data_IF_943670339392
#
_entry.id   IF_943670339392
#
_cell.length_a   1.000
_cell.length_b   1.000
_cell.length_c   1.000
_cell.angle_alpha   90.00
_cell.angle_beta   90.00
_cell.angle_gamma   90.00
#
_symmetry.space_group_name_H-M   'P 1'
#
loop_
_entity.id
_entity.type
_entity.pdbx_description
1 polymer ?
#
# COMPACT_ATOMS: atom_id res chain seq x y z
N UNK A 1 14.28 -1.34 -9.30
CA UNK A 1 13.70 -1.06 -8.45
C UNK A 1 13.54 0.41 -8.01
N UNK A 2 14.70 1.10 -8.24
CA UNK A 2 14.82 2.69 -8.10
C UNK A 2 13.28 3.27 -8.44
N UNK A 3 12.61 2.94 -9.36
CA UNK A 3 11.45 3.59 -9.82
C UNK A 3 10.05 3.12 -8.68
N UNK A 4 10.30 1.91 -8.24
CA UNK A 4 9.54 1.41 -7.19
C UNK A 4 9.83 1.96 -5.48
N UNK A 5 10.78 2.31 -5.52
CA UNK A 5 11.00 3.02 -4.04
C UNK A 5 10.93 4.41 -4.27
N UNK A 6 10.99 5.12 -5.42
CA UNK A 6 10.40 6.38 -5.50
C UNK A 6 8.71 6.48 -5.33
N UNK A 7 7.99 5.85 -5.99
CA UNK A 7 6.49 5.32 -6.23
C UNK A 7 6.18 5.45 -4.73
N UNK A 8 6.75 4.55 -4.07
CA UNK A 8 6.28 4.22 -2.41
C UNK A 8 6.43 5.15 -1.73
N UNK A 9 7.54 6.42 -1.79
CA UNK A 9 7.70 7.36 -1.07
C UNK A 9 6.88 8.61 -1.48
N UNK A 10 6.74 8.73 -2.81
CA UNK A 10 5.31 9.71 -3.20
C UNK A 10 3.78 9.20 -2.64
N UNK A 11 3.67 8.16 -2.47
CA UNK A 11 2.64 7.33 -1.89
C UNK A 11 2.53 7.95 -0.40
N UNK A 12 3.26 7.51 0.59
CA UNK A 12 3.59 7.47 1.95
C UNK A 12 3.29 8.89 1.91
N UNK A 13 3.92 10.11 1.18
CA UNK A 13 3.61 11.21 1.35
C UNK A 13 2.31 11.76 1.25
N UNK A 14 1.82 10.98 -0.09
CA UNK A 14 0.14 11.59 -0.05
C UNK A 14 -0.87 11.13 1.30
N UNK A 15 -0.38 9.62 1.63
CA UNK A 15 -1.36 9.25 2.41
C UNK A 15 -0.79 10.04 3.83
N UNK A 16 0.52 10.60 4.44
CA UNK A 16 0.59 11.59 5.21
C UNK A 16 0.09 13.11 5.14
N UNK A 17 0.40 13.09 3.89
CA UNK A 17 -0.60 15.20 3.41
C UNK A 17 -1.86 14.71 4.05
N UNK A 18 -3.09 13.62 3.40
CA UNK A 18 -4.09 13.25 3.52
C UNK A 18 -4.63 13.07 5.15
N UNK A 19 -3.85 12.49 6.06
CA UNK A 19 -3.63 12.45 6.92
C UNK A 19 -3.67 13.85 7.99
N UNK A 20 -3.22 15.07 7.62
CA UNK A 20 -3.29 16.33 7.72
C UNK A 20 -4.28 17.13 7.96
N UNK A 21 -4.75 16.74 6.47
CA UNK A 21 -5.80 17.64 6.11
C UNK A 21 -7.38 17.18 6.61
N UNK A 22 -6.93 15.52 7.36
CA UNK A 22 -8.83 15.29 7.77
C UNK A 22 -9.22 15.46 8.83
N UNK A 23 -10.70 16.02 8.98
CA UNK A 23 -11.45 16.20 10.05
C UNK A 23 -10.56 16.15 11.22
N UNK A 24 -10.69 16.55 12.11
CA UNK A 24 -10.29 15.77 13.48
C UNK A 24 -11.39 15.07 14.24
N UNK A 25 -12.54 15.63 13.78
CA UNK A 25 -14.13 15.28 14.28
C UNK A 25 -13.76 13.82 13.29
N UNK A 26 -14.34 13.04 14.89
CA UNK A 26 -14.98 11.52 14.92
C UNK A 26 -13.58 10.35 14.48
N UNK A 27 -13.95 9.70 13.91
CA UNK A 27 -13.06 8.27 13.83
C UNK A 27 -12.17 8.53 12.56
N UNK A 28 -12.01 9.56 11.70
CA UNK A 28 -11.83 9.28 10.31
C UNK A 28 -10.25 9.87 10.17
N UNK A 29 -9.46 10.41 11.10
CA UNK A 29 -8.24 11.15 11.59
C UNK A 29 -7.52 9.86 12.51
N UNK A 30 -8.08 9.38 13.80
CA UNK A 30 -7.41 8.67 14.08
C UNK A 30 -7.00 7.11 13.18
N UNK A 31 -8.17 6.85 11.84
CA UNK A 31 -7.83 5.74 10.94
C UNK A 31 -6.96 6.29 10.09
N UNK A 32 -7.05 7.67 9.83
CA UNK A 32 -5.55 8.47 9.05
C UNK A 32 -4.25 8.34 9.52
N UNK A 33 -4.10 8.58 10.74
CA UNK A 33 -3.04 8.45 11.45
C UNK A 33 -2.34 6.98 10.95
N UNK A 34 -3.49 5.75 11.75
CA UNK A 34 -3.19 4.38 11.83
C UNK A 34 -2.54 4.01 10.16
N UNK A 35 -3.34 4.76 9.36
CA UNK A 35 -3.05 4.42 8.19
C UNK A 35 -1.20 4.68 7.56
N UNK A 36 -1.06 5.81 8.08
CA UNK A 36 0.12 6.88 7.69
C UNK A 36 1.10 6.29 8.73
N UNK A 37 1.16 5.17 10.10
CA UNK A 37 2.26 4.15 10.70
C UNK A 37 1.99 3.59 9.82
N UNK A 38 1.41 2.84 9.07
CA UNK A 38 0.94 1.16 8.19
C UNK A 38 2.27 1.82 7.02
N UNK A 39 2.01 2.97 6.40
CA UNK A 39 2.71 3.23 5.15
C UNK A 39 4.04 3.60 5.54
N UNK A 40 4.48 4.19 6.68
CA UNK A 40 5.97 4.33 7.24
C UNK A 40 6.63 2.58 7.10
N UNK A 41 6.11 2.13 7.74
CA UNK A 41 6.51 0.46 8.28
C UNK A 41 6.50 -0.02 7.22
N UNK A 42 5.35 -0.11 5.99
CA UNK A 42 5.74 -0.51 4.35
C UNK A 42 6.72 -0.02 4.07
N UNK A 43 7.15 0.93 3.72
CA UNK A 43 7.85 1.84 3.13
C UNK A 43 9.46 1.70 3.30
N UNK A 44 9.75 0.64 4.95
CA UNK A 44 10.87 0.13 5.67
C UNK A 44 11.16 -0.92 4.80
N UNK A 45 10.16 -1.58 4.72
CA UNK A 45 9.76 -3.35 4.12
C UNK A 45 10.29 -3.51 2.78
N UNK A 46 9.63 -2.43 2.23
CA UNK A 46 9.92 -2.48 0.90
C UNK A 46 11.26 -1.78 -0.16
N UNK A 47 11.39 -1.06 0.93
CA UNK A 47 13.32 -0.63 0.73
C UNK A 47 14.16 -1.16 0.95
N UNK A 48 14.22 -2.28 2.39
CA UNK A 48 15.09 -3.70 2.24
C UNK A 48 15.01 -4.65 1.67
N UNK A 49 14.03 -4.88 0.97
CA UNK A 49 13.37 -5.43 -0.22
C UNK A 49 14.42 -5.16 -1.26
N UNK A 50 13.81 -3.83 -1.92
CA UNK A 50 14.95 -3.85 -3.14
C UNK A 50 16.55 -3.43 -2.63
N UNK A 51 16.75 -3.20 -1.36
CA UNK A 51 18.17 -3.23 -1.23
C UNK A 51 18.79 -5.02 -1.55
N UNK A 52 18.01 -5.90 -0.78
CA UNK A 52 18.58 -7.25 -0.66
C UNK A 52 18.43 -7.54 -2.30
N UNK A 53 17.57 -7.45 -3.09
CA UNK A 53 17.50 -7.54 -4.82
C UNK A 53 18.42 -6.73 -5.68
N UNK A 54 18.96 -5.43 -5.06
CA UNK A 54 20.10 -5.39 -6.07
C UNK A 54 21.60 -5.58 -5.45
N UNK A 55 21.43 -6.06 -3.83
CA UNK A 55 22.65 -7.07 -3.66
C UNK A 55 23.31 -8.48 -4.75
N UNK A 56 21.76 -8.88 -4.72
CA UNK A 56 21.27 -10.24 -5.38
C UNK A 56 22.00 -9.87 -7.00
N UNK A 57 21.69 -8.72 -7.55
CA UNK A 57 22.05 -8.08 -8.85
C UNK A 57 23.97 -8.29 -8.94
N UNK A 58 24.15 -7.62 -8.12
CA UNK A 58 25.26 -7.63 -8.16
C UNK A 58 26.12 -8.44 -7.82
N UNK A 59 25.95 -9.51 -6.67
CA UNK A 59 26.74 -10.83 -6.73
C UNK A 59 25.05 -12.06 -6.54
N UNK A 60 25.52 -12.61 -7.90
CA UNK A 60 24.07 -13.60 -8.30
C UNK A 60 24.19 -15.20 -7.34
N UNK A 61 25.65 -14.85 -7.29
CA UNK A 61 26.15 -16.30 -6.18
C UNK A 61 25.19 -16.53 -4.82
N UNK A 62 24.69 -15.40 -4.22
CA UNK A 62 24.05 -14.93 -3.07
C UNK A 62 22.18 -15.42 -3.21
N UNK A 63 22.17 -14.99 -4.59
CA UNK A 63 20.85 -15.08 -4.70
C UNK A 63 20.07 -16.63 -4.08
N UNK A 64 20.56 -17.37 -3.86
CA UNK A 64 20.16 -19.20 -3.25
C UNK A 64 19.82 -18.37 -1.70
N UNK A 65 20.66 -18.06 -1.26
CA UNK A 65 19.80 -18.07 0.37
C UNK A 65 19.38 -16.47 0.80
N UNK A 66 19.82 -15.41 -0.61
CA UNK A 66 18.93 -13.74 -0.03
C UNK A 66 17.80 -13.76 -0.82
N UNK A 67 17.36 -14.60 -2.00
CA UNK A 67 16.04 -14.69 -2.87
C UNK A 67 14.74 -15.38 -1.62
N UNK A 68 15.28 -16.25 -0.86
CA UNK A 68 14.62 -16.62 -0.14
C UNK A 68 13.72 -15.57 1.24
N UNK A 69 14.78 -14.94 1.61
CA UNK A 69 14.56 -14.07 2.68
C UNK A 69 14.10 -12.30 1.89
N UNK A 70 14.28 -11.95 0.56
CA UNK A 70 13.48 -11.29 -0.19
C UNK A 70 11.80 -12.00 -0.55
N UNK A 71 11.83 -13.18 -0.97
CA UNK A 71 10.39 -13.55 -0.87
C UNK A 71 9.78 -13.11 0.95
N UNK A 72 10.03 -13.54 1.35
CA UNK A 72 9.66 -13.68 3.41
C UNK A 72 9.16 -12.35 3.18
N UNK A 73 10.07 -11.38 3.14
CA UNK A 73 9.85 -9.46 3.81
C UNK A 73 9.03 -9.59 2.32
N UNK A 74 9.02 -9.69 1.14
CA UNK A 74 7.69 -9.39 0.13
C UNK A 74 6.82 -9.40 0.54
N UNK A 75 6.91 -9.98 0.79
CA UNK A 75 5.36 -11.87 1.31
C UNK A 75 5.04 -10.84 2.68
N UNK A 76 5.65 -10.56 3.58
CA UNK A 76 5.29 -9.64 4.75
C UNK A 76 4.52 -7.86 4.38
N UNK A 77 5.92 -7.75 3.01
CA UNK A 77 5.21 -6.46 3.03
C UNK A 77 3.77 -6.32 2.00
N UNK A 78 3.37 -6.88 1.31
CA UNK A 78 2.35 -7.13 0.91
C UNK A 78 0.85 -7.51 1.58
N UNK A 79 1.10 -8.04 2.78
CA UNK A 79 0.16 -8.22 3.64
C UNK A 79 -0.13 -6.86 4.49
N UNK A 80 0.98 -6.34 5.01
CA UNK A 80 1.14 -4.89 5.35
C UNK A 80 0.76 -4.08 4.64
N UNK A 81 0.77 -4.06 3.55
CA UNK A 81 0.07 -2.81 2.70
C UNK A 81 -1.58 -3.56 2.75
N UNK A 82 -2.11 -4.29 2.68
CA UNK A 82 -3.33 -4.37 2.71
C UNK A 82 -3.89 -4.39 4.23
N UNK A 83 -3.21 -4.71 4.82
CA UNK A 83 -3.87 -4.14 6.40
C UNK A 83 -3.51 -2.93 6.37
N UNK A 84 -2.49 -1.91 5.85
CA UNK A 84 -2.73 -0.46 6.15
C UNK A 84 -3.84 0.16 5.40
N UNK A 85 -4.05 -0.71 4.04
CA UNK A 85 -5.75 0.07 3.12
C UNK A 85 -6.55 -0.05 3.89
N UNK A 86 -7.03 -0.73 4.76
CA UNK A 86 -8.04 -1.07 5.87
C UNK A 86 -8.22 0.61 6.79
N UNK A 87 -7.40 1.13 7.25
CA UNK A 87 -7.41 2.40 8.12
C UNK A 87 -7.70 3.41 7.23
N UNK A 88 -6.66 3.03 5.91
CA UNK A 88 -7.14 4.36 5.11
C UNK A 88 -8.14 4.48 4.44
N UNK A 89 -8.82 3.27 3.98
CA UNK A 89 -10.34 3.26 3.25
C UNK A 89 -11.60 3.83 4.30
N UNK A 90 -11.38 3.05 5.54
CA UNK A 90 -12.23 3.83 6.63
C UNK A 90 -12.10 5.41 6.64
N UNK A 91 -10.96 5.57 6.48
CA UNK A 91 -10.28 7.54 6.98
C UNK A 91 -11.24 8.09 5.79
N UNK A 92 -10.80 7.79 4.64
CA UNK A 92 -11.18 8.57 3.41
C UNK A 92 -12.87 8.42 3.17
N UNK A 93 -13.29 7.40 3.50
CA UNK A 93 -15.12 6.84 3.61
C UNK A 93 -15.46 8.28 4.41
N UNK A 94 -14.61 8.29 5.83
CA UNK A 94 -15.70 8.85 6.90
C UNK A 94 -15.04 10.32 6.90
N UNK A 95 -14.19 10.54 6.57
CA UNK A 95 -13.61 12.21 6.02
C UNK A 95 -13.92 13.30 5.46
N UNK A 96 -14.78 12.60 4.92
CA UNK A 96 -15.31 13.81 3.70
C UNK A 96 -14.54 14.53 2.63
N UNK A 97 -13.11 14.03 2.55
CA UNK A 97 -12.13 14.17 1.67
C UNK A 97 -12.71 13.76 0.18
N UNK A 98 -12.90 12.56 0.01
CA UNK A 98 -13.64 11.96 -1.23
C UNK A 98 -14.98 11.55 -1.11
N UNK A 99 -15.83 10.91 -2.35
CA UNK A 99 -16.88 10.22 -2.15
C UNK A 99 -16.37 8.96 -2.00
N UNK A 100 -17.44 8.47 -0.42
CA UNK A 100 -17.23 7.74 0.40
C UNK A 100 -17.62 6.05 -0.45
N UNK A 101 -17.78 6.03 -1.55
CA UNK A 101 -17.53 4.74 -2.50
C UNK A 101 -16.47 4.85 -3.06
N UNK A 102 -15.34 5.70 -3.04
CA UNK A 102 -14.06 5.23 -3.35
C UNK A 102 -13.74 4.56 -1.90
N UNK A 103 -13.65 5.02 -1.05
CA UNK A 103 -13.28 4.56 0.39
C UNK A 103 -13.79 3.06 0.32
N UNK A 104 -15.22 2.32 0.15
CA UNK A 104 -15.50 1.42 0.00
C UNK A 104 -14.54 0.40 -0.86
N UNK A 105 -14.32 0.78 -2.28
CA UNK A 105 -14.13 0.23 -3.12
C UNK A 105 -12.38 -0.15 -2.49
N UNK A 106 -11.75 0.53 -1.73
CA UNK A 106 -10.33 0.48 -1.36
C UNK A 106 -10.88 -1.00 -0.20
N UNK A 107 -11.79 -0.63 0.64
CA UNK A 107 -11.57 -1.26 1.73
C UNK A 107 -12.14 -2.89 1.21
N UNK A 108 -12.95 -2.96 0.23
CA UNK A 108 -13.50 -4.36 -0.44
C UNK A 108 -12.03 -5.10 -1.42
N UNK A 109 -10.82 -3.97 -1.50
CA UNK A 109 -9.58 -4.43 -2.57
C UNK A 109 -8.86 -5.10 -0.95
N UNK A 110 -8.67 -4.48 0.09
CA UNK A 110 -8.22 -4.78 1.20
C UNK A 110 -8.85 -6.19 1.73
N UNK A 111 -9.85 -6.51 2.00
CA UNK A 111 -10.39 -7.56 2.72
C UNK A 111 -9.77 -8.55 1.42
N UNK A 112 -10.11 -8.49 -0.08
CA UNK A 112 -10.18 -9.54 -0.61
C UNK A 112 -8.45 -9.80 -0.57
N UNK A 113 -7.53 -8.49 -0.76
CA UNK A 113 -6.05 -8.81 -0.86
C UNK A 113 -5.58 -9.67 0.47
N UNK A 114 -6.13 -9.53 1.62
CA UNK A 114 -5.91 -10.48 2.39
C UNK A 114 -6.46 -11.95 2.65
N UNK A 115 -7.34 -12.14 2.16
CA UNK A 115 -8.20 -13.24 2.19
C UNK A 115 -7.18 -13.90 0.52
N UNK A 116 -7.11 -13.32 -0.29
CA UNK A 116 -5.67 -14.08 -0.95
C UNK A 116 -4.88 -14.86 -0.54
N UNK A 117 -4.09 -13.57 0.01
CA UNK A 117 -3.03 -14.13 0.89
C UNK A 117 -2.89 -15.17 1.91
N UNK A 118 -4.24 -15.40 2.48
CA UNK A 118 -4.15 -16.13 3.74
C UNK A 118 -4.25 -17.72 3.18
N UNK A 119 -5.10 -17.64 1.72
CA UNK A 119 -5.79 -18.54 1.31
C UNK A 119 -4.56 -19.61 0.07
N UNK A 120 -4.07 -18.67 -0.52
CA UNK A 120 -3.33 -18.87 -1.57
C UNK A 120 -1.85 -18.84 -1.24
N UNK A 121 -1.43 -17.77 -0.20
CA UNK A 121 0.16 -17.57 0.06
C UNK A 121 0.52 -16.26 -0.66
N UNK A 122 1.31 -15.49 -0.38
CA UNK A 122 1.79 -14.50 -1.29
C UNK A 122 2.48 -15.05 -2.29
N UNK A 123 3.21 -16.11 -2.14
CA UNK A 123 4.20 -16.45 -3.08
C UNK A 123 3.90 -17.39 -4.06
N UNK A 124 2.55 -18.25 -3.66
CA UNK A 124 1.89 -19.04 -4.94
C UNK A 124 1.66 -18.41 -6.24
N UNK A 125 1.38 -19.20 -7.06
CA UNK A 125 1.27 -18.03 -8.44
C UNK A 125 0.13 -17.92 -8.46
N UNK A 126 -1.02 -18.71 -8.23
CA UNK A 126 -2.51 -18.03 -8.52
C UNK A 126 -2.32 -16.86 -7.62
N UNK A 127 -2.00 -17.43 -6.20
CA UNK A 127 -2.05 -16.02 -5.16
C UNK A 127 -1.17 -14.78 -5.65
N UNK A 128 -0.11 -14.82 -6.29
CA UNK A 128 1.10 -13.54 -6.66
C UNK A 128 -0.12 -13.01 -7.81
N UNK A 129 -0.65 -13.89 -8.89
CA UNK A 129 -1.13 -12.66 -9.67
C UNK A 129 -2.42 -12.20 -8.94
N UNK A 130 -3.49 -13.34 -8.56
CA UNK A 130 -4.48 -12.16 -7.79
C UNK A 130 -4.08 -10.94 -6.95
N UNK A 131 -2.86 -11.17 -6.11
CA UNK A 131 -2.40 -9.78 -5.38
C UNK A 131 -1.66 -8.79 -6.49
N UNK A 132 -1.24 -9.06 -7.56
CA UNK A 132 -0.85 -8.52 -8.21
C UNK A 132 -2.12 -7.00 -8.92
N UNK A 133 -3.14 -8.19 -9.16
CA UNK A 133 -3.95 -7.27 -10.14
C UNK A 133 -4.47 -6.23 -8.82
N UNK A 134 -4.88 -7.32 -7.82
CA UNK A 134 -5.67 -6.08 -6.79
C UNK A 134 -4.70 -4.84 -6.17
N UNK A 135 -2.90 -5.13 -6.43
CA UNK A 135 -2.33 -3.88 -5.96
C UNK A 135 -2.39 -2.99 -7.35
N UNK A 136 -2.61 -3.19 -8.87
CA UNK A 136 -2.49 -2.57 -9.23
C UNK A 136 -4.28 -1.55 -9.40
N UNK A 137 -5.49 -2.57 -9.03
CA UNK A 137 -6.75 -1.69 -9.46
C UNK A 137 -6.31 -0.71 -8.15
N UNK A 138 -5.83 -0.95 -6.85
CA UNK A 138 -5.16 0.18 -5.43
C UNK A 138 -4.14 1.00 -6.51
N UNK A 139 -3.68 0.92 -6.98
CA UNK A 139 -2.73 2.02 -7.71
C UNK A 139 -3.50 2.92 -8.59
N UNK A 140 -4.91 2.74 -9.29
CA UNK A 140 -5.49 3.26 -10.15
C UNK A 140 -6.42 4.15 -9.41
N UNK A 141 -6.75 3.28 -8.41
CA UNK A 141 -7.97 4.09 -7.21
C UNK A 141 -7.27 5.33 -6.55
N UNK A 142 -5.95 4.83 -6.28
CA UNK A 142 -4.95 6.22 -5.53
C UNK A 142 -4.60 7.23 -6.45
N UNK A 143 -4.42 7.12 -7.64
CA UNK A 143 -4.28 8.32 -8.77
C UNK A 143 -5.64 9.26 -9.02
N UNK A 144 -6.50 8.29 -8.93
CA UNK A 144 -7.89 9.24 -8.98
C UNK A 144 -8.31 9.96 -7.86
N UNK A 145 -8.09 9.67 -6.78
CA UNK A 145 -7.64 10.00 -5.79
C UNK A 145 -6.74 11.50 -5.41
N UNK A 146 -5.41 11.29 -5.88
CA UNK A 146 -4.67 12.56 -6.54
C UNK A 146 -5.40 13.28 -6.88
N UNK A 147 -5.71 12.76 -8.39
CA UNK A 147 -6.67 13.49 -9.63
C UNK A 147 -7.99 14.69 -8.73
N UNK A 148 -8.64 13.89 -8.20
CA UNK A 148 -9.82 14.54 -7.50
C UNK A 148 -9.22 15.53 -6.57
N UNK A 149 -8.38 15.47 -5.52
CA UNK A 149 -7.76 16.44 -4.53
C UNK A 149 -7.16 17.54 -5.16
N UNK A 150 -6.24 17.33 -6.14
CA UNK A 150 -5.74 18.48 -7.24
C UNK A 150 -6.62 19.53 -7.90
N UNK A 151 -7.82 19.05 -8.31
CA UNK A 151 -9.03 19.97 -8.71
C UNK A 151 -9.58 20.75 -7.91
N UNK A 152 -9.55 19.67 -6.92
CA UNK A 152 -10.78 20.50 -5.52
C UNK A 152 -10.00 21.91 -4.96
N UNK A 153 -9.22 21.92 -5.13
CA UNK A 153 -7.91 23.24 -4.70
C UNK A 153 -8.57 24.40 -5.74
N UNK A 154 -8.72 24.18 -6.32
CA UNK A 154 -9.03 25.15 -7.80
C UNK A 154 -10.37 25.92 -8.04
N UNK A 155 -11.48 25.98 -7.15
CA UNK A 155 -12.48 26.75 -6.97
C UNK A 155 -12.72 27.14 -5.58
#
# INVERSE_FOLDING_TARGET
MVIGVIGITLYARGVMGLARITPEAGNAQARMRIASAGVVAMLAVWTVQSGIGMAIAENPAAAASAGAVMLGIGGAGTILAFLTLIPFAGGIGSGGLVNKNIGLVLFVIAILGLLTALIFGTNDETGSMILGILQLIWAVVALVIGILMFKGDGD
#
